data_IF_558743088762
#
_entry.id   IF_558743088762
#
_cell.length_a   1.000
_cell.length_b   1.000
_cell.length_c   1.000
_cell.angle_alpha   90.00
_cell.angle_beta   90.00
_cell.angle_gamma   90.00
#
_symmetry.space_group_name_H-M   'P 1'
#
loop_
_entity.id
_entity.type
_entity.pdbx_description
1 polymer ?
#
# COMPACT_ATOMS: atom_id res chain seq x y z
N UNK A 1 -11.52 -13.66 -2.73
CA UNK A 1 -11.43 -13.44 -1.17
C UNK A 1 -11.81 -12.68 -0.13
N UNK A 2 -11.83 -11.64 -0.38
CA UNK A 2 -12.47 -10.29 0.26
C UNK A 2 -13.16 -9.46 -0.97
N UNK A 3 -14.69 -9.38 -0.15
CA UNK A 3 -15.41 -8.21 -1.06
C UNK A 3 -16.35 -7.23 -0.25
N UNK A 4 -16.04 -6.35 -0.78
CA UNK A 4 -16.78 -4.94 -0.32
C UNK A 4 -17.49 -4.60 -0.79
N UNK A 5 -19.05 -4.54 -0.50
CA UNK A 5 -20.02 -4.37 -1.13
C UNK A 5 -20.66 -3.05 -1.10
N UNK A 6 -20.65 -2.21 -1.26
CA UNK A 6 -21.82 -0.71 -1.15
C UNK A 6 -21.38 -0.17 0.27
N UNK A 7 -20.19 -0.36 0.76
CA UNK A 7 -19.56 0.54 1.68
C UNK A 7 -20.23 1.63 2.22
N UNK A 8 -20.61 2.32 3.30
CA UNK A 8 -20.66 3.49 3.51
C UNK A 8 -20.52 3.63 4.97
N UNK A 9 -19.30 4.65 5.44
CA UNK A 9 -19.19 4.58 6.33
C UNK A 9 -18.86 6.01 7.21
N UNK A 10 -19.92 6.68 8.38
CA UNK A 10 -20.35 7.62 8.89
C UNK A 10 -19.42 7.70 9.92
N UNK A 11 -19.29 9.20 10.59
CA UNK A 11 -18.56 8.91 11.33
C UNK A 11 -19.62 10.56 12.27
N UNK A 12 -20.58 10.49 12.92
CA UNK A 12 -21.57 11.31 13.07
C UNK A 12 -22.17 11.93 11.73
N UNK A 13 -22.07 13.22 11.44
CA UNK A 13 -22.92 13.56 9.85
C UNK A 13 -21.48 13.73 8.93
N UNK A 14 -20.02 13.24 9.14
CA UNK A 14 -19.21 13.08 8.12
C UNK A 14 -19.02 11.94 7.51
N UNK A 15 -19.28 11.88 6.41
CA UNK A 15 -19.19 11.02 5.20
C UNK A 15 -17.82 10.47 5.38
N UNK A 16 -17.10 9.43 5.67
CA UNK A 16 -15.58 9.20 5.52
C UNK A 16 -15.38 8.16 4.53
N UNK A 17 -16.58 7.30 3.99
CA UNK A 17 -16.58 6.51 2.92
C UNK A 17 -18.39 6.46 2.14
N UNK A 18 -18.28 6.83 1.47
CA UNK A 18 -19.20 7.13 0.69
C UNK A 18 -20.04 5.32 -0.02
N UNK A 19 -19.47 5.13 -0.99
CA UNK A 19 -19.67 4.01 -1.48
C UNK A 19 -18.85 2.88 -2.52
N UNK A 20 -17.78 1.89 -1.12
CA UNK A 20 -16.91 1.17 -1.67
C UNK A 20 -17.16 0.09 -2.22
N UNK A 21 -16.70 -0.24 -3.48
CA UNK A 21 -16.94 -1.36 -3.50
C UNK A 21 -15.79 -2.05 -4.31
N UNK A 22 -14.93 -3.18 -3.78
CA UNK A 22 -14.58 -3.96 -3.86
C UNK A 22 -13.99 -5.45 -3.97
N UNK A 23 -12.98 -6.02 -4.92
CA UNK A 23 -12.99 -7.46 -4.73
C UNK A 23 -11.23 -7.94 -4.83
N UNK A 24 -11.22 -8.57 -3.74
CA UNK A 24 -9.73 -8.65 -3.55
C UNK A 24 -9.93 -10.36 -3.35
N UNK A 25 -8.57 -10.99 -4.28
CA UNK A 25 -8.51 -11.89 -4.59
C UNK A 25 -8.16 -12.96 -3.77
N UNK A 26 -7.93 -14.31 -3.50
CA UNK A 26 -7.20 -15.37 -2.61
C UNK A 26 -5.71 -14.96 -3.19
N UNK A 27 -5.37 -15.21 -1.84
CA UNK A 27 -3.46 -15.27 -2.39
C UNK A 27 -2.63 -14.04 -3.11
N UNK A 28 -3.67 -12.85 -2.88
CA UNK A 28 -3.37 -11.28 -3.46
C UNK A 28 -2.75 -10.77 -2.92
N UNK A 29 -1.70 -9.80 -3.23
CA UNK A 29 -1.33 -8.62 -2.33
C UNK A 29 -1.79 -7.74 -2.54
N UNK A 30 -2.65 -7.22 -2.14
CA UNK A 30 -3.66 -6.23 -2.70
C UNK A 30 -3.15 -4.83 -1.85
N UNK A 31 -3.48 -3.54 -2.63
CA UNK A 31 -2.55 -2.58 -1.88
C UNK A 31 -4.02 -1.24 -2.14
N UNK A 32 -4.14 -0.43 -0.61
CA UNK A 32 -4.65 0.66 -0.67
C UNK A 32 -3.55 1.62 -0.30
N UNK A 33 -3.53 2.31 -1.58
CA UNK A 33 -2.77 3.46 -1.73
C UNK A 33 -3.30 4.68 -2.02
N UNK A 34 -2.98 6.12 -0.92
CA UNK A 34 -3.58 7.22 -1.31
C UNK A 34 -2.95 8.38 -0.41
N UNK A 35 -3.32 9.88 -0.01
CA UNK A 35 -2.99 10.09 0.82
C UNK A 35 -3.37 9.95 2.05
N UNK A 36 -2.70 10.98 3.47
CA UNK A 36 -3.07 10.73 4.34
C UNK A 36 -4.86 11.41 4.86
N UNK A 37 -6.05 10.15 5.60
CA UNK A 37 -7.09 10.65 5.60
C UNK A 37 -7.92 10.17 4.22
N UNK A 38 -7.70 9.16 3.48
CA UNK A 38 -8.27 9.68 1.91
C UNK A 38 -9.23 8.17 2.70
N UNK A 39 -9.36 7.41 4.05
CA UNK A 39 -10.41 6.81 4.07
C UNK A 39 -9.47 4.96 4.43
N UNK A 40 -7.91 4.96 3.82
CA UNK A 40 -7.52 3.93 3.94
C UNK A 40 -7.61 2.43 5.26
N UNK A 41 -7.33 3.05 6.10
CA UNK A 41 -7.35 2.77 7.50
C UNK A 41 -8.79 2.54 7.89
N UNK A 42 -9.87 3.47 7.54
CA UNK A 42 -11.31 3.40 7.97
C UNK A 42 -11.76 1.95 7.23
N UNK A 43 -11.47 1.89 6.06
CA UNK A 43 -12.19 0.88 5.54
C UNK A 43 -11.54 -0.64 5.78
N UNK A 44 -9.57 -0.30 5.91
CA UNK A 44 -8.95 -1.82 6.72
C UNK A 44 -9.79 -2.06 7.61
N UNK A 45 -10.27 -1.28 8.94
CA UNK A 45 -10.71 -1.35 9.92
C UNK A 45 -12.68 -1.76 9.96
N UNK A 46 -13.36 -1.47 9.04
CA UNK A 46 -14.35 -2.00 8.48
C UNK A 46 -14.18 -3.96 8.31
N UNK A 47 -12.98 -4.03 7.40
CA UNK A 47 -12.96 -5.71 7.06
C UNK A 47 -12.22 -6.12 8.63
N UNK A 48 -11.54 -5.50 9.19
CA UNK A 48 -11.31 -6.49 10.04
C UNK A 48 -11.90 -6.46 11.30
N UNK A 49 -13.17 -5.75 11.89
CA UNK A 49 -14.41 -5.55 12.35
C UNK A 49 -13.95 -4.21 13.68
N UNK A 50 -13.74 -3.54 13.41
CA UNK A 50 -12.92 -2.53 14.62
C UNK A 50 -14.41 -1.39 13.96
N UNK A 51 -14.27 -1.47 13.33
CA UNK A 51 -15.63 -0.06 12.88
C UNK A 51 -16.61 -0.98 12.02
N UNK A 52 -17.94 -1.08 12.13
CA UNK A 52 -19.52 -1.08 11.48
C UNK A 52 -19.62 0.04 10.66
N UNK A 53 -19.84 -0.59 9.26
CA UNK A 53 -20.34 0.46 8.06
C UNK A 53 -21.56 0.82 8.73
N UNK A 54 -22.28 1.99 8.18
CA UNK A 54 -23.42 2.50 8.01
C UNK A 54 -23.77 1.45 6.89
N UNK A 55 -23.79 1.33 5.68
CA UNK A 55 -24.10 0.65 5.02
C UNK A 55 -23.47 -0.14 4.25
N UNK A 56 -24.03 -1.16 3.80
CA UNK A 56 -23.51 -2.35 2.69
C UNK A 56 -23.03 -3.57 3.30
N UNK A 57 -21.91 -3.99 2.80
CA UNK A 57 -21.60 -6.16 3.38
C UNK A 57 -20.30 -5.92 3.16
N UNK A 58 -19.41 -6.54 4.06
CA UNK A 58 -18.24 -7.12 3.83
C UNK A 58 -17.98 -8.56 3.79
N UNK A 59 -17.87 -9.17 2.98
CA UNK A 59 -17.25 -10.64 2.75
C UNK A 59 -15.88 -11.24 3.10
N UNK A 60 -16.02 -12.09 3.65
CA UNK A 60 -14.77 -13.10 3.37
C UNK A 60 -14.91 -14.16 3.21
N UNK A 61 -14.13 -14.84 2.31
CA UNK A 61 -14.86 -15.81 1.37
C UNK A 61 -16.46 -15.50 0.72
N UNK A 62 -16.99 -16.55 0.71
CA UNK A 62 -18.75 -16.61 1.14
C UNK A 62 -19.61 -16.00 2.22
N UNK A 63 -18.28 -15.57 3.36
CA UNK A 63 -19.51 -15.29 4.86
C UNK A 63 -19.72 -13.95 4.81
N UNK A 64 -20.61 -13.37 5.13
CA UNK A 64 -20.88 -12.27 5.49
C UNK A 64 -20.57 -11.88 6.78
N UNK A 65 -19.42 -11.38 7.01
CA UNK A 65 -18.40 -10.63 8.17
C UNK A 65 -18.44 -9.33 9.06
N UNK A 66 -19.74 -8.64 8.30
CA UNK A 66 -20.28 -7.18 8.58
C UNK A 66 -20.19 -7.12 10.18
N UNK A 67 -21.21 -7.73 10.43
CA UNK A 67 -21.71 -8.24 12.03
C UNK A 67 -21.06 -8.19 12.95
N UNK A 68 -19.85 -9.37 12.43
CA UNK A 68 -19.21 -10.48 13.03
C UNK A 68 -18.16 -9.90 14.19
N UNK A 69 -17.94 -10.42 15.34
CA UNK A 69 -16.81 -9.45 16.05
C UNK A 69 -15.63 -10.45 15.65
N UNK A 70 -14.42 -9.67 16.25
CA UNK A 70 -12.87 -9.06 14.97
C UNK A 70 -12.28 -10.41 15.56
N UNK A 71 -12.52 -11.52 16.34
CA UNK A 71 -11.88 -12.80 16.61
C UNK A 71 -12.72 -14.25 16.04
N UNK A 72 -13.81 -13.40 15.66
CA UNK A 72 -14.53 -14.56 14.61
C UNK A 72 -14.09 -14.07 13.18
N UNK A 73 -13.71 -13.42 12.88
CA UNK A 73 -13.27 -12.97 11.65
C UNK A 73 -11.87 -14.09 11.03
N UNK A 74 -11.39 -14.47 11.89
CA UNK A 74 -9.79 -15.18 11.35
C UNK A 74 -9.17 -14.32 10.19
N UNK A 75 -9.03 -13.37 10.91
CA UNK A 75 -8.47 -11.96 10.22
C UNK A 75 -6.95 -11.96 10.98
N UNK A 76 -5.39 -11.93 10.38
CA UNK A 76 -4.55 -11.28 10.99
C UNK A 76 -4.35 -10.16 11.14
N UNK A 77 -3.83 -8.90 12.20
CA UNK A 77 -3.43 -7.87 11.82
C UNK A 77 -2.14 -7.11 12.55
N UNK A 78 -1.41 -6.23 11.21
CA UNK A 78 -0.15 -5.81 12.26
C UNK A 78 -0.65 -3.96 11.76
N UNK A 79 -0.42 -3.41 13.23
CA UNK A 79 -0.78 -1.72 13.07
C UNK A 79 0.55 -1.48 13.39
N UNK A 80 0.25 0.27 12.58
CA UNK A 80 1.22 1.40 12.32
C UNK A 80 2.30 1.22 13.77
N UNK A 81 1.69 1.50 14.73
CA UNK A 81 2.61 1.34 16.38
C UNK A 81 2.60 -0.58 16.62
N UNK A 82 2.98 -1.19 15.73
CA UNK A 82 3.16 -2.60 16.25
C UNK A 82 2.42 -3.11 16.92
N UNK A 83 1.94 -2.23 17.93
CA UNK A 83 1.03 -2.85 18.89
C UNK A 83 1.35 -4.16 20.43
N UNK A 84 3.25 -4.09 20.21
CA UNK A 84 3.47 -5.18 21.03
C UNK A 84 3.03 -4.92 22.06
N UNK A 85 3.07 -6.16 23.22
CA UNK A 85 3.23 -5.68 24.59
C UNK A 85 4.42 -5.63 25.44
N UNK A 86 4.97 -4.17 25.78
CA UNK A 86 6.28 -3.77 25.84
C UNK A 86 6.64 -4.48 27.09
N UNK A 87 5.81 -5.29 28.09
CA UNK A 87 6.35 -5.86 29.67
C UNK A 87 6.61 -7.56 28.86
N UNK A 88 6.51 -8.00 27.72
CA UNK A 88 6.29 -9.64 27.55
C UNK A 88 7.81 -9.74 26.79
N UNK A 89 7.87 -10.77 26.73
CA UNK A 89 9.02 -11.61 25.84
C UNK A 89 8.77 -11.33 24.30
N UNK A 90 9.81 -11.57 23.58
CA UNK A 90 9.27 -11.93 22.30
C UNK A 90 8.44 -12.92 21.83
N UNK A 91 8.61 -13.95 22.67
CA UNK A 91 8.10 -15.50 23.01
C UNK A 91 6.94 -15.35 23.14
N UNK A 92 6.39 -14.43 24.30
CA UNK A 92 5.17 -14.52 24.69
C UNK A 92 4.15 -13.44 23.58
N UNK A 93 4.93 -12.67 23.48
CA UNK A 93 4.48 -11.72 22.08
C UNK A 93 3.29 -12.68 20.94
N UNK A 94 4.32 -13.22 20.68
CA UNK A 94 3.98 -13.97 19.54
C UNK A 94 2.82 -15.51 19.83
N UNK A 95 3.07 -15.96 21.18
CA UNK A 95 2.24 -16.96 21.57
C UNK A 95 1.18 -16.55 22.26
N UNK A 96 0.54 -15.02 22.61
CA UNK A 96 -0.53 -14.60 23.40
C UNK A 96 -1.44 -15.24 22.42
N UNK A 97 -2.13 -15.02 21.63
CA UNK A 97 -3.24 -15.37 20.23
C UNK A 97 -2.98 -16.73 20.52
N UNK A 98 -2.29 -17.72 20.67
CA UNK A 98 -2.26 -19.19 21.09
C UNK A 98 -2.89 -19.38 22.42
N UNK A 99 -2.30 -18.40 23.78
CA UNK A 99 -2.74 -18.74 24.78
C UNK A 99 -4.04 -18.07 25.22
N UNK A 100 -4.40 -17.40 24.52
CA UNK A 100 -6.05 -16.83 24.27
C UNK A 100 -7.08 -17.73 24.03
N UNK A 101 -6.70 -18.97 22.89
CA UNK A 101 -7.37 -19.59 22.39
C UNK A 101 -7.47 -21.18 22.97
N UNK A 102 -6.44 -20.96 24.48
CA UNK A 102 -6.31 -21.95 25.44
C UNK A 102 -5.57 -23.34 24.49
N UNK A 103 -4.27 -22.67 23.23
CA UNK A 103 -3.77 -24.04 23.04
C UNK A 103 -3.02 -24.82 24.09
N UNK A 104 -2.14 -25.92 24.02
CA UNK A 104 -1.20 -26.68 24.83
C UNK A 104 -0.09 -25.73 24.84
N UNK A 105 0.59 -26.13 25.69
CA UNK A 105 1.79 -26.14 25.72
C UNK A 105 2.64 -26.39 24.63
N UNK A 106 2.70 -27.26 24.26
CA UNK A 106 3.60 -27.88 23.33
C UNK A 106 2.93 -27.91 22.07
N UNK A 107 1.60 -27.68 21.25
CA UNK A 107 1.51 -26.73 20.61
C UNK A 107 2.00 -25.48 20.40
N UNK A 108 1.96 -24.61 21.19
CA UNK A 108 2.22 -23.21 21.27
C UNK A 108 3.89 -23.19 20.96
N UNK A 109 5.02 -23.93 21.84
CA UNK A 109 5.72 -23.94 21.74
C UNK A 109 6.13 -24.22 20.37
N UNK A 110 6.10 -25.55 19.60
CA UNK A 110 6.10 -25.59 18.65
C UNK A 110 5.47 -24.37 17.57
N UNK A 111 4.68 -24.29 17.05
CA UNK A 111 4.04 -23.03 16.08
C UNK A 111 4.90 -21.91 16.56
N UNK A 112 5.29 -21.60 17.67
CA UNK A 112 6.62 -20.24 18.23
C UNK A 112 7.45 -19.89 17.25
N UNK A 113 8.36 -21.51 17.45
CA UNK A 113 9.59 -21.73 16.85
C UNK A 113 9.55 -21.94 15.47
N UNK A 114 8.33 -22.74 15.05
CA UNK A 114 7.84 -22.79 13.30
C UNK A 114 8.22 -21.12 12.81
N UNK A 115 7.06 -20.78 13.46
CA UNK A 115 7.12 -19.02 12.69
C UNK A 115 8.02 -18.13 13.19
N UNK A 116 9.00 -18.19 14.01
CA UNK A 116 10.06 -17.74 14.26
C UNK A 116 11.30 -17.52 13.05
N UNK A 117 11.49 -18.94 13.17
CA UNK A 117 12.52 -19.34 11.93
C UNK A 117 11.37 -18.96 10.85
N UNK A 118 10.49 -18.72 10.30
CA UNK A 118 10.14 -18.40 9.13
C UNK A 118 10.62 -17.23 8.42
N UNK A 119 10.82 -16.39 9.77
CA UNK A 119 10.91 -14.86 10.22
C UNK A 119 12.26 -14.53 10.25
N UNK A 120 12.82 -15.18 10.62
CA UNK A 120 14.04 -14.79 10.88
C UNK A 120 14.42 -14.31 12.39
N UNK A 121 13.73 -14.76 13.10
CA UNK A 121 13.44 -14.70 14.36
C UNK A 121 14.74 -15.51 15.07
N UNK A 122 15.91 -15.10 16.07
CA UNK A 122 16.68 -16.48 16.52
C UNK A 122 16.41 -16.67 18.10
N UNK A 123 16.59 -17.84 18.53
CA UNK A 123 16.17 -18.14 19.60
C UNK A 123 16.75 -17.69 21.12
N UNK A 124 18.18 -17.00 20.81
CA UNK A 124 18.14 -15.60 21.59
C UNK A 124 17.97 -14.72 21.58
N UNK A 125 16.76 -14.26 20.64
CA UNK A 125 15.52 -13.14 20.15
C UNK A 125 14.63 -13.69 21.28
N UNK A 126 13.87 -14.86 20.97
CA UNK A 126 12.48 -14.96 21.68
C UNK A 126 12.81 -14.90 23.01
N UNK A 127 14.21 -15.19 24.04
CA UNK A 127 13.79 -14.75 25.29
C UNK A 127 14.19 -13.41 25.81
N UNK A 128 14.26 -12.60 24.77
CA UNK A 128 14.54 -10.64 25.18
C UNK A 128 13.03 -10.49 25.43
N UNK A 129 13.11 -9.26 25.82
CA UNK A 129 12.03 -7.99 26.03
C UNK A 129 11.58 -7.97 24.47
N UNK A 130 10.48 -7.32 23.95
CA UNK A 130 10.49 -6.80 22.78
C UNK A 130 10.81 -5.37 22.91
N UNK A 131 11.20 -4.40 23.88
CA UNK A 131 11.48 -3.58 24.18
C UNK A 131 13.17 -3.15 23.65
N UNK A 132 13.82 -4.20 24.20
CA UNK A 132 15.19 -4.12 23.78
C UNK A 132 15.67 -4.83 22.13
N UNK A 133 14.52 -4.71 21.43
CA UNK A 133 14.81 -4.84 20.17
C UNK A 133 14.83 -3.27 18.95
N UNK A 134 15.74 -3.77 17.78
CA UNK A 134 15.65 -2.52 17.29
C UNK A 134 14.02 -2.62 16.45
N UNK A 135 13.83 -1.13 15.76
CA UNK A 135 12.14 -1.23 15.27
C UNK A 135 11.97 -2.21 13.68
N UNK A 136 12.69 -2.80 13.30
CA UNK A 136 12.91 -4.05 12.50
C UNK A 136 12.75 -5.66 12.80
N UNK A 137 13.36 -5.35 13.99
CA UNK A 137 13.04 -6.44 14.86
C UNK A 137 11.92 -6.62 15.23
N UNK A 138 11.25 -5.49 15.72
CA UNK A 138 9.80 -5.64 16.45
C UNK A 138 8.75 -5.71 15.26
N UNK A 139 8.97 -5.15 14.26
CA UNK A 139 8.03 -5.39 12.97
C UNK A 139 7.71 -7.11 12.76
N UNK A 140 9.10 -7.65 13.24
CA UNK A 140 8.69 -9.08 12.25
C UNK A 140 8.05 -9.95 13.77
N UNK A 141 8.40 -9.50 14.96
CA UNK A 141 7.68 -9.90 16.38
C UNK A 141 5.93 -9.88 16.01
N UNK A 142 5.78 -8.45 15.54
CA UNK A 142 4.56 -8.05 15.33
C UNK A 142 3.79 -9.17 14.07
N UNK A 143 4.65 -9.25 12.90
CA UNK A 143 4.12 -10.37 11.77
C UNK A 143 4.01 -11.81 12.35
N UNK A 144 5.06 -12.27 13.04
CA UNK A 144 4.54 -13.59 13.44
C UNK A 144 3.48 -13.66 14.59
N UNK A 145 3.30 -12.85 15.54
CA UNK A 145 2.08 -12.89 16.31
C UNK A 145 0.89 -12.29 15.26
N UNK A 146 1.06 -12.18 14.47
CA UNK A 146 -0.43 -12.23 13.65
C UNK A 146 -0.44 -13.27 12.73
N UNK A 147 0.95 -13.68 11.98
CA UNK A 147 0.40 -15.11 11.62
C UNK A 147 0.77 -16.12 12.32
N UNK A 148 1.09 -16.68 13.43
CA UNK A 148 1.07 -17.65 14.17
C UNK A 148 -0.42 -18.63 14.59
N UNK A 149 -1.54 -17.84 14.52
CA UNK A 149 -2.50 -18.56 13.98
C UNK A 149 -3.45 -18.85 12.77
N UNK A 150 -2.76 -18.57 11.84
CA UNK A 150 -2.61 -19.22 10.54
C UNK A 150 -3.84 -18.52 10.13
N UNK A 151 -4.02 -17.07 10.02
CA UNK A 151 -4.93 -16.54 9.40
C UNK A 151 -5.36 -16.26 8.07
N UNK A 152 -6.40 -16.54 7.28
CA UNK A 152 -6.18 -16.49 6.01
C UNK A 152 -6.33 -15.31 5.11
N UNK A 153 -6.14 -13.81 5.98
CA UNK A 153 -5.93 -12.51 5.59
C UNK A 153 -5.30 -11.98 6.45
N UNK A 154 -4.32 -11.70 6.35
CA UNK A 154 -3.66 -10.81 6.74
C UNK A 154 -3.42 -9.21 6.25
N UNK A 155 -4.07 -8.13 6.98
CA UNK A 155 -4.18 -7.15 7.05
C UNK A 155 -2.45 -5.88 7.96
N UNK A 156 -1.83 -5.27 6.93
CA UNK A 156 -0.72 -4.67 7.30
C UNK A 156 -1.60 -2.55 7.14
N UNK A 157 -1.69 -1.95 8.49
CA UNK A 157 -1.53 -1.08 8.37
C UNK A 157 -0.77 -0.22 8.89
N UNK A 158 0.21 0.18 7.76
CA UNK A 158 1.33 0.89 7.29
C UNK A 158 2.45 0.36 8.42
N UNK A 159 2.60 -0.72 7.99
CA UNK A 159 4.02 -1.25 8.55
C UNK A 159 5.23 -0.89 8.38
N UNK A 160 5.84 -0.13 7.75
CA UNK A 160 7.27 0.27 7.18
C UNK A 160 7.10 1.82 7.34
N UNK A 161 5.74 2.71 7.96
CA UNK A 161 6.14 4.00 8.06
C UNK A 161 7.22 3.81 9.31
N UNK A 162 7.63 3.47 10.34
CA UNK A 162 8.51 4.14 11.45
C UNK A 162 9.87 3.25 11.53
N UNK A 163 10.17 2.74 10.04
CA UNK A 163 11.57 2.36 9.39
C UNK A 163 12.56 3.44 9.10
N UNK A 164 14.15 3.45 9.23
CA UNK A 164 14.55 4.04 7.95
C UNK A 164 14.58 3.69 6.82
N UNK A 165 14.74 4.40 5.69
CA UNK A 165 14.90 4.12 4.05
C UNK A 165 15.59 2.83 3.51
N UNK A 166 17.20 2.53 4.33
CA UNK A 166 17.35 1.25 4.08
C UNK A 166 16.87 0.00 4.58
N UNK A 167 16.90 -0.36 6.01
CA UNK A 167 15.55 -1.06 6.87
C UNK A 167 14.05 -1.14 5.48
N UNK A 168 13.83 0.08 5.39
CA UNK A 168 12.51 -0.48 4.45
C UNK A 168 12.43 -1.21 3.47
N UNK A 169 13.33 -1.10 2.45
CA UNK A 169 13.70 -1.70 1.14
C UNK A 169 13.85 -3.19 1.63
N UNK A 170 14.53 -3.48 2.70
CA UNK A 170 15.10 -4.95 2.79
C UNK A 170 13.98 -5.53 3.66
N UNK A 171 12.70 -4.84 4.64
CA UNK A 171 11.79 -5.14 5.04
C UNK A 171 10.64 -5.46 3.65
N UNK A 172 10.86 -4.45 2.59
CA UNK A 172 9.45 -4.74 1.26
C UNK A 172 9.95 -6.07 0.94
N UNK A 173 10.82 -6.67 0.43
CA UNK A 173 11.24 -7.94 -0.26
C UNK A 173 11.22 -8.99 0.73
N UNK A 174 11.08 -8.50 2.31
CA UNK A 174 11.08 -10.14 3.46
C UNK A 174 9.60 -10.08 2.75
N UNK A 175 8.50 -8.97 2.88
CA UNK A 175 6.87 -8.74 3.18
C UNK A 175 6.73 -9.91 1.76
N UNK A 176 7.04 -9.41 0.87
CA UNK A 176 6.78 -9.94 -0.36
C UNK A 176 6.78 -11.51 -0.52
N UNK A 177 7.69 -11.66 -0.27
CA UNK A 177 8.65 -13.72 0.17
C UNK A 177 7.57 -13.79 0.99
N UNK A 178 6.92 -13.72 2.33
CA UNK A 178 6.45 -13.92 3.29
C UNK A 178 5.59 -14.53 3.00
N UNK A 179 4.62 -13.64 2.20
CA UNK A 179 3.26 -13.52 1.69
C UNK A 179 3.27 -14.67 0.39
N UNK A 180 4.08 -14.75 -0.01
CA UNK A 180 4.20 -15.93 -1.31
C UNK A 180 4.59 -16.88 -1.28
N UNK A 181 5.73 -17.44 0.00
CA UNK A 181 5.64 -18.65 0.94
C UNK A 181 4.77 -19.26 1.74
N UNK A 182 3.91 -18.33 2.35
CA UNK A 182 2.62 -18.20 2.73
C UNK A 182 1.47 -18.41 1.93
N UNK A 183 1.37 -18.35 1.23
CA UNK A 183 0.03 -18.38 0.35
C UNK A 183 -0.78 -17.13 1.10
N UNK A 184 -0.45 -16.50 1.65
CA UNK A 184 -1.66 -15.70 2.42
C UNK A 184 -2.08 -14.41 1.59
N UNK A 185 -4.30 -14.31 1.60
CA UNK A 185 -4.13 -13.01 0.90
C UNK A 185 -3.54 -11.88 1.67
N UNK A 186 -2.86 -11.03 1.38
CA UNK A 186 -3.11 -9.77 2.04
C UNK A 186 -3.34 -8.44 1.48
N UNK A 187 -3.92 -7.60 2.83
CA UNK A 187 -4.60 -6.13 2.58
C UNK A 187 -3.28 -4.95 3.45
N UNK A 188 -2.40 -4.45 2.36
CA UNK A 188 -1.63 -3.77 3.04
C UNK A 188 -2.00 -1.66 2.38
N UNK A 189 -2.08 -1.62 3.61
CA UNK A 189 -2.27 -0.28 3.88
C UNK A 189 -0.95 1.33 3.83
N UNK A 190 -1.01 2.03 2.69
CA UNK A 190 0.33 2.74 2.94
C UNK A 190 -0.17 4.21 2.05
N UNK A 191 0.90 5.03 2.00
CA UNK A 191 0.83 6.36 1.23
C UNK A 191 2.67 6.48 0.90
N UNK A 192 2.87 5.29 0.92
CA UNK A 192 4.53 5.23 -0.02
C UNK A 192 4.36 4.41 -1.34
N UNK A 193 4.16 5.36 -2.43
CA UNK A 193 3.81 5.07 -3.96
C UNK A 193 5.15 3.77 -4.20
N UNK A 194 6.17 4.01 -3.98
CA UNK A 194 7.46 2.95 -3.85
C UNK A 194 6.89 1.57 -3.10
N UNK A 195 6.37 1.40 -1.94
CA UNK A 195 5.77 0.36 -1.26
C UNK A 195 4.80 -0.39 -2.38
N UNK A 196 3.56 0.56 -2.49
CA UNK A 196 2.34 0.10 -3.50
C UNK A 196 3.17 -0.59 -5.23
N UNK A 197 3.94 0.18 -5.45
CA UNK A 197 4.17 -0.35 -6.95
C UNK A 197 4.89 -1.55 -7.23
N UNK A 198 5.71 -1.53 -5.61
CA UNK A 198 6.63 -2.92 -5.85
C UNK A 198 6.12 -4.47 -5.31
N UNK A 199 5.26 -3.85 -4.39
CA UNK A 199 4.90 -5.18 -3.31
C UNK A 199 3.47 -5.87 -4.53
N UNK A 200 2.23 -4.78 -4.32
CA UNK A 200 1.04 -5.32 -4.86
C UNK A 200 1.45 -5.72 -6.42
N UNK A 201 0.35 -7.02 -6.35
CA UNK A 201 -0.11 -7.48 -7.26
C UNK A 201 -1.59 -6.66 -8.48
N UNK A 202 -2.55 -5.87 -7.29
CA UNK A 202 -3.20 -4.43 -7.59
C UNK A 202 -3.43 -3.73 -6.67
N UNK A 203 -3.36 -2.48 -6.65
CA UNK A 203 -3.23 -1.11 -5.90
C UNK A 203 -5.22 -0.75 -6.14
N UNK A 204 -5.50 -0.52 -5.21
CA UNK A 204 -6.92 0.46 -5.06
C UNK A 204 -6.32 2.24 -4.53
N UNK A 205 -6.22 2.97 -5.65
CA UNK A 205 -5.78 4.24 -5.25
C UNK A 205 -6.87 5.29 -4.92
N UNK A 206 -7.07 5.50 -3.74
CA UNK A 206 -8.13 6.39 -2.53
C UNK A 206 -7.45 7.58 -2.42
N UNK A 207 -9.32 8.52 -3.04
CA UNK A 207 -8.35 9.94 -2.79
C UNK A 207 -10.15 10.41 -2.00
N UNK A 208 -10.57 11.24 -1.19
CA UNK A 208 -11.22 11.65 -0.53
C UNK A 208 -12.67 10.75 -0.46
N UNK A 209 -12.27 9.60 0.50
CA UNK A 209 -13.10 8.67 0.46
C UNK A 209 -14.04 7.60 -0.72
N UNK A 210 -13.41 7.88 -1.67
CA UNK A 210 -13.63 7.14 -3.24
C UNK A 210 -12.12 5.99 -3.38
N UNK A 211 -12.58 5.34 -4.51
CA UNK A 211 -11.71 4.77 -4.75
C UNK A 211 -11.37 5.37 -6.52
N UNK A 212 -10.28 5.82 -7.01
CA UNK A 212 -10.39 6.34 -8.18
C UNK A 212 -9.59 5.51 -9.28
N UNK A 213 -9.28 4.71 -8.98
CA UNK A 213 -8.95 3.36 -9.67
C UNK A 213 -7.97 2.35 -9.23
N UNK A 214 -8.76 1.20 -9.08
CA UNK A 214 -8.07 -0.35 -9.18
C UNK A 214 -7.19 -0.52 -10.80
N UNK A 215 -6.05 -1.73 -10.79
CA UNK A 215 -5.14 -2.16 -11.26
C UNK A 215 -3.51 -2.51 -10.37
N UNK A 216 -3.16 -3.31 -11.75
CA UNK A 216 -1.80 -3.65 -11.51
C UNK A 216 -1.06 -2.59 -11.30
N UNK A 217 0.30 -2.67 -10.78
CA UNK A 217 1.28 -1.67 -10.63
C UNK A 217 1.79 -1.13 -12.04
N UNK A 218 2.16 -1.20 -12.94
CA UNK A 218 1.67 -1.20 -14.46
C UNK A 218 0.61 -0.30 -14.88
N UNK A 219 -0.51 -0.58 -14.57
CA UNK A 219 -1.72 0.13 -14.71
C UNK A 219 -2.14 1.49 -14.43
N UNK A 220 -1.67 1.31 -12.76
CA UNK A 220 -1.90 2.37 -12.19
C UNK A 220 -0.46 3.87 -12.40
N UNK A 221 0.48 2.69 -13.15
CA UNK A 221 1.28 3.85 -13.39
C UNK A 221 0.72 4.53 -14.47
N UNK A 222 1.08 3.66 -15.93
CA UNK A 222 1.28 4.22 -16.89
C UNK A 222 -0.59 4.19 -17.81
N UNK A 223 -1.57 4.00 -17.28
CA UNK A 223 -2.98 4.33 -17.86
C UNK A 223 -3.66 4.80 -16.62
N UNK A 224 -2.97 5.69 -16.18
CA UNK A 224 -3.82 6.26 -15.07
C UNK A 224 -5.23 6.95 -15.64
N UNK A 225 -6.56 6.67 -14.74
CA UNK A 225 -7.88 6.73 -15.30
C UNK A 225 -8.55 8.25 -15.17
N UNK A 226 -7.47 8.92 -13.66
CA UNK A 226 -8.02 10.79 -13.72
C UNK A 226 -6.96 10.92 -13.47
N UNK A 227 -6.80 12.66 -13.68
CA UNK A 227 -5.84 13.30 -13.09
C UNK A 227 -4.99 12.86 -12.07
N UNK A 228 -6.13 13.22 -10.59
CA UNK A 228 -5.56 12.62 -9.77
C UNK A 228 -4.67 11.76 -9.34
N UNK A 229 -5.08 10.66 -10.21
CA UNK A 229 -4.07 9.42 -10.23
C UNK A 229 -2.69 9.32 -10.70
N UNK A 230 -3.09 10.00 -11.57
CA UNK A 230 -1.69 10.48 -12.94
C UNK A 230 -0.81 11.59 -12.12
N UNK A 231 -1.21 12.29 -11.10
CA UNK A 231 -0.45 13.53 -10.67
C UNK A 231 -0.10 13.23 -9.28
N UNK A 232 -0.45 12.35 -9.00
CA UNK A 232 -0.22 11.36 -7.44
C UNK A 232 0.73 10.31 -7.43
N UNK A 233 1.07 9.64 -8.58
CA UNK A 233 1.76 8.57 -9.01
C UNK A 233 2.88 8.84 -9.59
N UNK A 234 3.88 9.20 -9.21
CA UNK A 234 5.26 9.68 -9.83
C UNK A 234 5.31 11.19 -9.93
N UNK A 235 6.25 11.47 -10.90
CA UNK A 235 6.16 13.10 -11.02
C UNK A 235 5.85 13.08 -12.64
N UNK A 236 5.32 14.03 -12.94
CA UNK A 236 4.55 14.31 -14.59
C UNK A 236 4.92 15.64 -14.71
N UNK A 237 4.71 15.98 -16.26
CA UNK A 237 4.67 17.64 -16.93
C UNK A 237 3.72 17.70 -17.56
N UNK A 238 3.20 19.21 -16.97
CA UNK A 238 2.01 19.28 -17.77
C UNK A 238 1.80 19.98 -19.15
N UNK A 239 1.43 20.03 -19.85
CA UNK A 239 1.66 20.46 -21.59
C UNK A 239 0.07 21.06 -21.95
N UNK A 240 0.07 22.28 -21.62
CA UNK A 240 -1.36 23.10 -22.34
C UNK A 240 -1.38 24.02 -23.60
N UNK A 241 -2.85 24.27 -24.13
CA UNK A 241 -2.19 25.14 -25.10
C UNK A 241 -1.19 25.22 -25.96
N UNK A 242 -0.07 25.96 -25.99
CA UNK A 242 0.16 26.18 -27.37
C UNK A 242 1.45 25.08 -27.50
N UNK A 243 1.90 24.69 -25.88
CA UNK A 243 2.74 23.15 -26.04
C UNK A 243 1.86 22.11 -26.74
N UNK A 244 0.81 21.84 -26.24
CA UNK A 244 0.03 21.01 -26.70
C UNK A 244 -0.04 21.18 -28.45
N UNK A 245 -0.40 22.75 -28.92
CA UNK A 245 -0.18 23.22 -30.25
C UNK A 245 0.99 22.25 -31.56
N UNK A 246 1.67 22.57 -30.30
CA UNK A 246 3.44 22.06 -31.08
C UNK A 246 3.15 20.60 -31.16
N UNK A 247 3.27 20.49 -29.84
CA UNK A 247 2.63 18.22 -30.10
C UNK A 247 2.09 18.08 -31.05
N UNK A 248 0.64 18.32 -31.21
CA UNK A 248 -0.17 18.25 -32.77
C UNK A 248 0.80 18.73 -34.06
N UNK A 249 1.41 19.76 -34.20
CA UNK A 249 2.10 19.62 -35.38
C UNK A 249 3.08 19.01 -35.74
N UNK A 250 4.51 18.69 -34.64
CA UNK A 250 5.42 17.60 -34.98
C UNK A 250 4.84 16.00 -35.11
N UNK A 251 3.64 16.09 -33.89
CA UNK A 251 3.59 14.66 -34.29
C UNK A 251 2.41 13.79 -35.03
N UNK A 252 1.60 14.95 -35.98
CA UNK A 252 0.65 14.89 -36.29
C UNK A 252 -0.71 14.21 -35.93
N UNK A 253 -0.50 14.20 -34.48
CA UNK A 253 -1.55 14.22 -33.61
C UNK A 253 -2.50 14.59 -33.29
N UNK A 254 -4.02 14.74 -32.91
CA UNK A 254 -4.79 15.51 -32.62
C UNK A 254 -5.66 15.42 -31.85
N UNK A 255 -4.64 16.00 -30.42
CA UNK A 255 -5.12 16.39 -28.70
C UNK A 255 -5.56 17.60 -29.05
N UNK A 256 -6.87 17.57 -28.13
CA UNK A 256 -7.65 18.42 -27.54
C UNK A 256 -6.61 19.54 -26.81
N UNK A 257 -6.48 20.80 -27.45
CA UNK A 257 -5.48 21.84 -27.02
C UNK A 257 -6.31 23.01 -25.72
N UNK A 258 -7.66 22.35 -25.62
CA UNK A 258 -8.32 22.99 -24.45
C UNK A 258 -7.93 22.11 -23.07
N UNK A 259 -7.34 20.92 -23.19
CA UNK A 259 -7.35 20.00 -22.31
C UNK A 259 -6.09 20.19 -21.64
N UNK A 260 -5.68 19.52 -20.67
CA UNK A 260 -3.95 19.57 -20.37
C UNK A 260 -3.59 17.75 -20.68
N UNK A 261 -2.30 18.05 -20.99
CA UNK A 261 -1.57 16.63 -21.33
C UNK A 261 -0.77 16.22 -20.33
N UNK A 262 -0.18 15.14 -20.25
CA UNK A 262 0.29 14.70 -18.84
C UNK A 262 1.61 13.77 -19.38
N UNK A 263 2.71 13.58 -19.58
CA UNK A 263 3.76 13.01 -20.08
C UNK A 263 4.83 12.96 -18.64
N UNK A 264 5.15 11.78 -18.46
CA UNK A 264 6.14 11.05 -17.02
C UNK A 264 7.45 12.03 -17.48
N UNK A 265 8.12 12.69 -16.64
CA UNK A 265 9.43 13.08 -16.48
C UNK A 265 10.31 12.03 -17.18
N UNK A 266 10.37 10.57 -17.22
CA UNK A 266 10.95 9.97 -17.33
C UNK A 266 11.44 9.54 -19.10
N UNK A 267 9.87 9.83 -19.62
CA UNK A 267 9.71 9.74 -21.02
C UNK A 267 10.15 10.77 -21.76
N UNK A 268 10.67 11.79 -21.12
CA UNK A 268 11.15 12.77 -21.80
C UNK A 268 13.10 12.82 -21.72
N UNK A 269 13.34 13.02 -23.14
CA UNK A 269 14.85 12.66 -22.97
C UNK A 269 15.60 14.28 -23.51
N UNK A 270 16.55 14.34 -23.04
CA UNK A 270 17.43 15.38 -23.26
C UNK A 270 18.34 15.46 -24.75
N UNK A 271 17.94 14.68 -25.30
CA UNK A 271 18.85 14.37 -26.58
C UNK A 271 17.67 14.39 -27.94
N UNK A 272 18.56 14.51 -29.24
CA UNK A 272 17.40 14.70 -30.04
C UNK A 272 17.16 12.91 -30.55
N UNK A 273 15.81 12.86 -30.37
CA UNK A 273 15.67 11.43 -31.46
C UNK A 273 14.54 11.28 -32.78
N UNK A 274 15.08 10.54 -33.17
CA UNK A 274 13.80 10.10 -34.17
C UNK A 274 12.50 9.88 -33.66
N UNK A 275 11.38 10.14 -34.17
CA UNK A 275 10.17 10.11 -33.70
C UNK A 275 9.83 10.48 -32.67
N UNK A 276 10.21 11.35 -31.57
CA UNK A 276 10.02 11.99 -30.93
C UNK A 276 9.46 13.35 -30.42
N UNK A 277 8.77 14.15 -30.39
CA UNK A 277 8.66 15.19 -30.28
C UNK A 277 9.36 16.36 -29.87
N UNK A 278 10.12 17.43 -30.53
CA UNK A 278 11.01 18.51 -30.09
C UNK A 278 10.60 19.76 -28.87
N UNK A 279 10.69 20.09 -27.94
CA UNK A 279 10.22 21.38 -27.19
C UNK A 279 11.34 21.37 -26.65
N UNK A 280 11.44 23.15 -26.75
CA UNK A 280 12.69 24.02 -26.37
C UNK A 280 12.34 24.73 -25.18
N UNK A 281 13.09 25.04 -24.26
CA UNK A 281 12.99 25.40 -22.85
C UNK A 281 14.47 26.21 -22.17
N UNK A 282 14.24 26.90 -21.43
CA UNK A 282 15.17 27.32 -20.74
C UNK A 282 15.23 26.94 -19.03
N UNK A 283 16.23 26.18 -19.10
CA UNK A 283 16.31 25.62 -17.50
C UNK A 283 16.53 26.76 -16.62
N UNK A 284 15.65 26.31 -15.65
CA UNK A 284 15.42 27.60 -14.43
C UNK A 284 16.33 26.91 -13.14
N UNK A 285 15.72 25.96 -13.08
CA UNK A 285 16.29 25.02 -11.78
C UNK A 285 16.53 23.42 -11.98
N UNK A 286 17.33 23.19 -11.32
CA UNK A 286 18.08 21.72 -11.11
C UNK A 286 18.23 21.34 -9.86
N UNK A 287 17.97 19.88 -9.48
CA UNK A 287 17.81 19.25 -8.37
C UNK A 287 18.75 18.14 -8.59
N UNK A 288 19.88 18.24 -7.93
CA UNK A 288 20.22 16.82 -8.10
C UNK A 288 20.04 16.03 -6.47
N UNK A 289 19.75 14.90 -6.60
CA UNK A 289 19.03 13.86 -5.74
C UNK A 289 20.27 12.57 -6.19
N UNK A 290 21.46 12.40 -6.27
CA UNK A 290 22.36 11.74 -5.86
C UNK A 290 22.53 10.95 -7.33
N UNK A 291 21.58 10.59 -7.40
CA UNK A 291 20.87 9.13 -8.81
C UNK A 291 20.61 9.84 -9.90
N UNK A 292 20.21 11.21 -9.72
CA UNK A 292 19.54 12.00 -11.08
C UNK A 292 19.53 13.41 -10.57
N UNK A 293 19.59 14.19 -11.48
CA UNK A 293 19.55 15.52 -11.69
C UNK A 293 18.02 15.49 -12.66
N UNK A 294 17.22 16.63 -11.63
CA UNK A 294 15.97 16.65 -12.35
C UNK A 294 16.29 17.97 -12.77
N UNK A 295 15.64 18.90 -14.23
CA UNK A 295 15.58 19.89 -14.30
C UNK A 295 14.06 20.42 -14.14
N UNK A 296 14.12 21.91 -13.99
CA UNK A 296 13.01 22.77 -14.30
C UNK A 296 13.19 23.19 -15.51
N UNK A 297 12.24 23.17 -16.38
CA UNK A 297 12.26 24.10 -17.80
C UNK A 297 11.19 25.10 -17.93
N UNK A 298 11.43 26.47 -18.06
CA UNK A 298 10.52 27.27 -18.72
C UNK A 298 10.64 27.32 -20.23
N UNK A 299 8.98 26.85 -20.87
CA UNK A 299 9.17 26.69 -22.24
C UNK A 299 9.25 27.59 -22.77
N UNK A 300 10.15 27.84 -23.76
CA UNK A 300 10.30 28.86 -24.93
C UNK A 300 9.62 28.55 -26.08
N UNK A 301 8.83 29.03 -26.40
CA UNK A 301 8.02 28.97 -27.61
C UNK A 301 8.36 29.81 -28.38
N UNK A 302 8.96 29.14 -29.49
CA UNK A 302 9.66 29.86 -30.96
C UNK A 302 8.67 30.68 -31.95
N UNK A 303 8.54 31.76 -31.45
CA UNK A 303 7.78 32.80 -32.24
C UNK A 303 8.01 32.58 -33.83
#
# INVERSE_FOLDING_TARGET
MVKFENIEIKYGDFVAIENLNLDIKEGEFFTFLGPSGCGKTTSLRALVGFLSPSKGKVYVGDKDVTNLPVEKRNIGMVFQSYALFPTMSVYDNIAFGMKVKKASKTEIDQKVHEVAAKIKITESQLKKNVSDLSGGQQQRVALARAIVLEPKILCLDEPLSNLDAKLRIDMRMELKRLQKELGITTLYVTHDQEEALTLSDRIAVFNNGYVEQVGTPYEIYNESKSEFVCDFIGDINRLKGELLSEVNTQSGANLDTNKTGFVRIERCISEEKAGYVKLTGKVEEAEFSGVLTKYVLESVLQT
#
